data_IF_602172266266
#
_entry.id   IF_602172266266
#
_cell.length_a   1.000
_cell.length_b   1.000
_cell.length_c   1.000
_cell.angle_alpha   90.00
_cell.angle_beta   90.00
_cell.angle_gamma   90.00
#
_symmetry.space_group_name_H-M   'P 1'
#
loop_
_entity.id
_entity.type
_entity.pdbx_description
1 polymer ?
#
# COMPACT_ATOMS: atom_id res chain seq x y z
N UNK A 1 -14.57 13.34 14.34
CA UNK A 1 -14.42 13.02 12.67
C UNK A 1 -14.37 14.67 11.95
N UNK A 2 -13.17 15.08 12.46
CA UNK A 2 -13.15 16.46 11.50
C UNK A 2 -11.80 16.92 11.36
N UNK A 3 -11.28 16.87 10.46
CA UNK A 3 -9.44 17.12 10.15
C UNK A 3 -9.89 18.64 9.16
N UNK A 4 -10.80 18.89 9.22
CA UNK A 4 -10.60 20.53 8.73
C UNK A 4 -10.35 20.94 7.43
N UNK A 5 -9.59 20.09 6.63
CA UNK A 5 -8.71 19.94 5.44
C UNK A 5 -9.49 20.01 4.15
N UNK A 6 -9.31 20.95 3.75
CA UNK A 6 -9.71 21.57 2.22
C UNK A 6 -8.64 21.19 0.79
N UNK A 7 -9.10 19.69 0.56
CA UNK A 7 -8.79 19.15 -0.45
C UNK A 7 -9.28 20.08 -1.83
N UNK A 8 -8.04 20.25 -2.96
CA UNK A 8 -8.36 20.60 -3.99
C UNK A 8 -9.22 20.21 -4.74
N UNK A 9 -9.50 18.61 -5.03
CA UNK A 9 -10.34 18.18 -6.13
C UNK A 9 -11.25 16.74 -5.67
N UNK A 10 -12.16 16.07 -5.83
CA UNK A 10 -12.56 15.19 -5.35
C UNK A 10 -12.24 13.62 -5.36
N UNK A 11 -11.63 13.34 -6.32
CA UNK A 11 -10.86 12.34 -6.52
C UNK A 11 -10.04 12.25 -4.91
N UNK A 12 -8.95 13.22 -4.95
CA UNK A 12 -7.94 13.81 -3.92
C UNK A 12 -8.83 13.32 -2.30
N UNK A 13 -9.92 14.38 -2.29
CA UNK A 13 -10.60 14.64 -0.96
C UNK A 13 -11.56 13.03 -0.76
N UNK A 14 -11.36 12.07 -1.67
CA UNK A 14 -12.28 10.54 -1.69
C UNK A 14 -10.97 9.74 -0.77
N UNK A 15 -9.80 10.22 -1.26
CA UNK A 15 -8.99 9.25 -0.77
C UNK A 15 -8.00 9.60 0.20
N UNK A 16 -8.10 10.87 0.69
CA UNK A 16 -8.01 11.53 2.40
C UNK A 16 -9.21 11.73 2.95
N UNK A 17 -10.34 11.26 2.63
CA UNK A 17 -11.41 10.30 3.34
C UNK A 17 -11.47 8.94 4.21
N UNK A 18 -10.81 7.91 3.41
CA UNK A 18 -10.66 7.15 3.02
C UNK A 18 -9.75 6.68 4.52
N UNK A 19 -8.52 7.48 4.56
CA UNK A 19 -7.58 7.63 5.60
C UNK A 19 -7.94 7.71 7.02
N UNK A 20 -9.47 8.20 7.46
CA UNK A 20 -9.96 8.62 8.32
C UNK A 20 -10.54 7.03 9.07
N UNK A 21 -11.35 6.15 7.99
CA UNK A 21 -12.04 5.29 8.18
C UNK A 21 -11.20 3.48 8.19
N UNK A 22 -9.68 3.97 8.98
CA UNK A 22 -9.00 2.94 9.28
C UNK A 22 -9.28 1.87 8.58
N UNK A 23 -8.98 1.76 7.36
CA UNK A 23 -9.29 0.34 6.40
C UNK A 23 -8.25 0.20 5.77
N UNK A 24 -8.02 -1.55 5.31
CA UNK A 24 -7.06 -1.75 4.43
C UNK A 24 -8.01 -3.14 3.34
N UNK A 25 -7.37 -3.10 1.99
CA UNK A 25 -7.18 -4.32 1.17
C UNK A 25 -6.67 -4.75 0.82
N UNK A 26 -5.40 -4.38 1.42
CA UNK A 26 -4.17 -4.92 0.54
C UNK A 26 -3.12 -5.30 1.94
N UNK A 27 -2.12 -5.80 1.61
CA UNK A 27 -0.80 -6.35 2.31
C UNK A 27 0.19 -6.65 1.69
N UNK A 28 1.04 -5.90 2.10
CA UNK A 28 2.42 -6.32 1.36
C UNK A 28 3.22 -8.19 1.58
N UNK A 29 3.26 -8.90 1.50
CA UNK A 29 3.95 -10.06 1.36
C UNK A 29 4.84 -10.11 2.25
N UNK A 30 5.56 -9.42 1.97
CA UNK A 30 7.25 -9.04 2.77
C UNK A 30 7.13 -8.33 4.28
N UNK A 31 6.62 -7.44 4.78
CA UNK A 31 6.43 -6.54 5.86
C UNK A 31 4.90 -6.92 6.71
N UNK A 32 3.78 -7.40 5.94
CA UNK A 32 2.55 -7.36 6.10
C UNK A 32 1.90 -5.73 6.60
N UNK A 33 2.81 -4.98 5.95
CA UNK A 33 2.21 -3.28 6.30
C UNK A 33 1.00 -3.60 5.10
N UNK A 34 -0.09 -2.83 5.92
CA UNK A 34 -1.26 -2.56 5.20
C UNK A 34 -1.44 -1.57 3.95
N UNK A 35 -2.59 -1.44 3.30
CA UNK A 35 -2.76 -0.49 2.62
C UNK A 35 -4.20 -0.38 1.79
N UNK A 36 -5.28 0.26 1.52
CA UNK A 36 -6.76 0.58 0.75
C UNK A 36 -6.06 0.85 -0.61
N UNK A 37 -4.99 1.28 -1.06
CA UNK A 37 -4.68 1.97 -2.49
C UNK A 37 -3.35 0.96 -2.86
N UNK A 38 -4.06 -0.08 -3.88
CA UNK A 38 -2.72 -0.39 -4.86
C UNK A 38 -1.64 0.60 -5.43
N UNK A 39 -1.66 2.28 -5.56
CA UNK A 39 -0.92 2.90 -5.46
C UNK A 39 0.34 3.10 -4.61
N UNK A 40 -0.17 3.11 -3.37
CA UNK A 40 0.29 3.70 -2.18
C UNK A 40 2.01 1.59 -1.47
N UNK A 41 0.54 0.95 -1.87
CA UNK A 41 1.38 -0.46 -1.80
C UNK A 41 2.95 -0.73 -3.03
N UNK A 42 2.25 -0.12 -3.91
CA UNK A 42 3.03 0.25 -5.22
C UNK A 42 4.85 1.09 -4.78
N UNK A 43 3.99 2.20 -4.56
CA UNK A 43 5.11 3.25 -3.40
C UNK A 43 6.00 2.50 -2.68
N UNK A 44 4.90 2.15 -1.83
CA UNK A 44 5.63 1.47 -0.78
C UNK A 44 7.13 0.13 -1.08
N UNK A 45 6.91 -0.34 -2.43
CA UNK A 45 7.59 -1.66 -2.82
C UNK A 45 8.90 -0.85 -3.90
N UNK A 46 8.52 0.05 -4.83
CA UNK A 46 8.90 0.30 -5.72
C UNK A 46 10.28 1.62 -5.35
N UNK A 47 9.85 2.64 -4.28
CA UNK A 47 10.05 3.35 -3.74
C UNK A 47 11.10 2.82 -2.03
N UNK A 48 11.51 1.60 -2.04
CA UNK A 48 12.18 0.63 -0.96
C UNK A 48 11.76 1.26 0.54
N UNK A 49 10.39 1.58 0.48
CA UNK A 49 10.22 1.74 2.24
C UNK A 49 9.56 0.47 2.93
N UNK A 50 9.50 0.01 1.87
CA UNK A 50 9.17 -1.58 3.06
C UNK A 50 10.77 -2.27 3.37
N UNK A 51 10.72 -2.30 4.44
CA UNK A 51 12.03 -2.58 5.72
C UNK A 51 12.55 -4.25 5.47
N UNK A 52 11.13 -5.23 5.00
CA UNK A 52 11.60 -6.60 4.72
C UNK A 52 12.02 -6.62 2.93
N UNK A 53 12.57 -5.54 2.31
CA UNK A 53 12.68 -5.79 0.73
C UNK A 53 13.38 -6.66 0.16
N UNK A 54 14.86 -6.79 1.28
CA UNK A 54 15.69 -8.17 1.14
C UNK A 54 14.98 -9.49 1.32
N UNK A 55 13.42 -9.87 1.85
CA UNK A 55 13.04 -11.33 1.21
C UNK A 55 12.19 -11.26 -0.11
N UNK A 56 12.26 -10.49 -1.15
CA UNK A 56 11.58 -10.41 -1.93
C UNK A 56 12.10 -11.48 -3.34
N UNK A 57 11.87 -12.05 -4.12
CA UNK A 57 12.30 -13.01 -4.98
C UNK A 57 13.40 -12.63 -5.74
N UNK A 58 14.66 -13.48 -6.01
CA UNK A 58 15.28 -12.83 -6.71
C UNK A 58 15.07 -12.30 -8.31
N UNK A 59 16.05 -11.48 -8.48
CA UNK A 59 15.75 -10.22 -9.84
C UNK A 59 14.32 -9.23 -9.24
N UNK A 60 13.81 -9.43 -8.28
CA UNK A 60 12.62 -8.37 -8.32
C UNK A 60 13.00 -7.16 -7.32
N UNK A 61 14.23 -7.03 -7.06
CA UNK A 61 14.58 -5.70 -6.21
C UNK A 61 15.94 -5.51 -7.47
N UNK A 62 16.25 -4.43 -7.74
CA UNK A 62 17.28 -3.55 -8.45
C UNK A 62 18.24 -3.35 -7.87
N UNK A 63 19.95 -3.70 -7.81
CA UNK A 63 20.78 -3.13 -7.25
C UNK A 63 20.58 -1.81 -6.73
N UNK A 64 21.44 -1.86 -5.54
CA UNK A 64 22.07 0.15 -5.16
C UNK A 64 21.04 0.77 -4.60
N UNK A 65 20.82 2.06 -5.27
CA UNK A 65 19.62 3.25 -4.88
C UNK A 65 18.69 3.58 -6.16
N UNK A 66 18.68 2.54 -7.02
CA UNK A 66 17.57 2.70 -8.40
C UNK A 66 15.95 3.22 -7.47
N UNK A 67 15.34 3.74 -8.76
CA UNK A 67 14.12 4.09 -8.13
C UNK A 67 13.65 4.28 -9.51
N UNK A 68 12.53 3.78 -9.64
CA UNK A 68 11.55 2.35 -9.05
C UNK A 68 12.84 1.12 -8.87
N UNK A 69 13.10 0.57 -7.62
CA UNK A 69 13.74 -0.21 -7.38
C UNK A 69 12.85 -1.77 -8.27
N UNK A 70 12.05 -1.86 -8.81
CA UNK A 70 11.07 -2.80 -9.35
C UNK A 70 9.95 -2.28 -9.98
N UNK A 71 9.28 -3.29 -11.26
CA UNK A 71 8.37 -3.08 -12.06
C UNK A 71 6.51 -2.90 -11.13
N UNK A 72 6.04 -2.10 -12.20
CA UNK A 72 4.68 -2.30 -11.20
C UNK A 72 3.91 -3.67 -11.58
N UNK A 73 3.80 -4.34 -12.32
CA UNK A 73 3.78 -6.01 -12.12
C UNK A 73 4.68 -6.56 -10.79
N UNK A 74 6.01 -6.63 -10.63
CA UNK A 74 6.75 -7.07 -9.20
C UNK A 74 6.16 -6.71 -8.37
N UNK A 75 5.56 -5.35 -7.74
CA UNK A 75 5.43 -4.46 -6.83
C UNK A 75 3.92 -5.73 -6.78
N UNK A 76 2.99 -5.59 -7.64
CA UNK A 76 1.86 -5.85 -7.72
C UNK A 76 1.46 -7.71 -7.37
N UNK A 77 2.64 -8.80 -7.72
CA UNK A 77 2.70 -9.41 -7.26
C UNK A 77 3.30 -10.19 -6.00
N UNK A 78 3.72 -9.04 -5.21
CA UNK A 78 4.37 -8.57 -3.82
C UNK A 78 3.15 -8.25 -2.95
N UNK A 79 2.08 -8.29 -3.18
CA UNK A 79 0.74 -7.46 -3.20
C UNK A 79 -0.27 -8.51 -2.69
N UNK A 80 -1.21 -8.68 -1.66
CA UNK A 80 -1.91 -9.52 -1.63
C UNK A 80 -3.24 -8.93 -0.36
N UNK A 81 -4.38 -9.64 -1.52
CA UNK A 81 -5.97 -9.25 -0.56
C UNK A 81 -5.97 -9.43 0.52
N UNK A 82 -6.16 -8.64 1.50
CA UNK A 82 -6.49 -9.14 2.83
C UNK A 82 -7.80 -10.20 3.35
N UNK A 83 -8.65 -10.20 1.95
CA UNK A 83 -9.95 -11.61 1.91
C UNK A 83 -9.83 -12.23 0.78
N UNK A 84 -9.25 -12.90 0.54
CA UNK A 84 -9.14 -13.67 -1.09
C UNK A 84 -9.94 -14.09 -1.90
N UNK A 85 -11.12 -14.62 -0.56
CA UNK A 85 -12.02 -15.27 -1.00
C UNK A 85 -13.18 -14.34 -1.06
N UNK A 86 -13.29 -12.51 -0.43
CA UNK A 86 -14.12 -11.91 -0.67
C UNK A 86 -13.35 -10.59 -0.80
N UNK A 87 -12.24 -10.17 -2.12
CA UNK A 87 -11.89 -9.42 -2.69
C UNK A 87 -12.09 -7.49 -2.28
N UNK A 88 -13.63 -7.24 -2.66
CA UNK A 88 -14.23 -6.43 -2.29
C UNK A 88 -14.11 -6.36 -1.02
N UNK A 89 -14.12 -7.21 0.48
CA UNK A 89 -14.12 -7.21 1.64
C UNK A 89 -12.61 -6.04 2.48
N UNK A 90 -13.09 -5.43 3.27
CA UNK A 90 -12.00 -4.28 3.77
C UNK A 90 -11.84 -4.80 5.20
N UNK A 91 -10.52 -5.24 6.08
CA UNK A 91 -10.04 -4.74 7.56
C UNK A 91 -10.13 -3.62 8.14
N UNK A 92 -10.93 -3.78 8.93
CA UNK A 92 -10.56 -2.74 9.92
C UNK A 92 -9.57 -2.69 10.91
N UNK A 93 -8.55 -1.62 11.37
CA UNK A 93 -7.44 -1.44 12.29
C UNK A 93 -7.54 -0.86 12.82
N UNK A 94 -6.82 -0.99 14.29
CA UNK A 94 -6.74 -0.10 15.71
C UNK A 94 -5.78 0.84 15.91
N UNK A 95 -5.56 0.88 14.62
CA UNK A 95 -4.20 2.16 14.66
C UNK A 95 -4.50 3.48 15.44
N UNK A 96 -3.92 3.98 16.34
CA UNK A 96 -4.43 5.38 17.00
C UNK A 96 -3.73 6.44 15.62
N UNK A 97 -5.15 7.57 15.64
CA UNK A 97 -4.21 9.06 14.49
C UNK A 97 -3.68 9.70 15.42
#
# INVERSE_FOLDING_TARGET
MQCGDIIANISEGRRHAVSHLRIMRLRCSLCGCGSFFCSDMRTHLQYRHCDKLHLAPRGYVLPGNVLPCMTQRQADDLTRVVDAMKPGRVMYTSGKV
#
